data_IF_501406197925
#
_entry.id   IF_501406197925
#
_cell.length_a   1.000
_cell.length_b   1.000
_cell.length_c   1.000
_cell.angle_alpha   90.00
_cell.angle_beta   90.00
_cell.angle_gamma   90.00
#
_symmetry.space_group_name_H-M   'P 1'
#
loop_
_entity.id
_entity.type
_entity.pdbx_description
1 polymer ?
#
# COMPACT_ATOMS: atom_id res chain seq x y z
N UNK A 1 1.99 -4.82 -27.87
CA UNK A 1 1.64 -4.83 -26.25
C UNK A 1 2.32 -3.72 -25.53
N UNK A 2 1.82 -2.72 -24.62
CA UNK A 2 2.32 -1.92 -23.92
C UNK A 2 2.63 -2.57 -22.40
N UNK A 3 3.65 -2.23 -22.37
CA UNK A 3 3.78 -2.71 -20.76
C UNK A 3 3.48 -1.42 -20.05
N UNK A 4 3.08 -2.23 -18.67
CA UNK A 4 2.92 -1.13 -17.96
C UNK A 4 3.96 -0.55 -17.33
N UNK A 5 4.00 0.86 -17.29
CA UNK A 5 4.95 1.77 -16.61
C UNK A 5 5.18 1.06 -15.10
N UNK A 6 4.54 0.93 -14.48
CA UNK A 6 4.36 0.73 -13.31
C UNK A 6 5.15 -0.67 -12.81
N UNK A 7 4.90 -1.42 -13.29
CA UNK A 7 5.39 -3.02 -13.22
C UNK A 7 6.54 -3.26 -12.55
N UNK A 8 7.55 -2.24 -12.55
CA UNK A 8 8.68 -2.59 -11.83
C UNK A 8 8.86 -1.34 -10.52
N UNK A 9 7.32 -0.71 -10.13
CA UNK A 9 7.78 0.06 -9.24
C UNK A 9 6.97 -0.66 -7.90
N UNK A 10 8.01 -0.17 -7.01
CA UNK A 10 7.63 -0.18 -5.43
C UNK A 10 6.92 1.02 -4.50
N UNK A 11 5.81 0.97 -4.21
CA UNK A 11 5.37 2.23 -3.66
C UNK A 11 5.38 1.98 -2.22
N UNK A 12 6.22 2.99 -1.61
CA UNK A 12 6.05 2.92 -0.11
C UNK A 12 5.21 3.66 0.47
N UNK A 13 4.43 2.88 1.67
CA UNK A 13 3.55 4.16 2.02
C UNK A 13 3.97 5.48 2.50
N UNK A 14 2.97 6.35 2.79
CA UNK A 14 3.50 7.57 3.89
C UNK A 14 2.05 8.12 4.07
N UNK A 15 1.11 7.96 5.12
CA UNK A 15 0.19 8.65 5.24
C UNK A 15 0.47 9.50 6.15
N UNK A 16 1.36 9.92 6.71
CA UNK A 16 1.45 11.80 6.78
C UNK A 16 1.27 12.52 5.78
N UNK A 17 2.04 12.30 4.23
CA UNK A 17 1.81 13.21 2.83
C UNK A 17 0.46 12.87 2.54
N UNK A 18 -0.27 11.98 2.80
CA UNK A 18 -1.69 11.69 2.31
C UNK A 18 -2.56 12.76 2.50
N UNK A 19 -3.01 13.62 1.23
CA UNK A 19 -4.27 14.92 1.54
C UNK A 19 -5.70 13.63 1.55
N UNK A 20 -5.89 12.31 1.40
CA UNK A 20 -6.96 11.86 1.07
C UNK A 20 -7.04 10.88 2.35
N UNK A 21 -8.46 10.08 2.36
CA UNK A 21 -8.43 9.16 3.56
C UNK A 21 -7.43 8.15 2.26
N UNK A 22 -6.56 7.46 3.67
CA UNK A 22 -4.92 6.31 3.14
C UNK A 22 -5.87 5.05 2.79
N UNK A 23 -7.23 4.68 3.18
CA UNK A 23 -7.66 3.39 2.08
C UNK A 23 -7.52 3.76 0.84
N UNK A 24 -8.22 5.06 0.60
CA UNK A 24 -8.42 5.59 -0.92
C UNK A 24 -7.37 6.13 -1.67
N UNK A 25 -6.06 6.53 -1.32
CA UNK A 25 -4.93 6.38 -1.44
C UNK A 25 -4.33 5.31 -2.06
N UNK A 26 -4.65 4.39 -1.12
CA UNK A 26 -3.65 2.48 -1.68
C UNK A 26 -4.82 2.17 -3.14
N UNK A 27 -5.58 2.49 -2.87
CA UNK A 27 -6.63 1.81 -3.96
C UNK A 27 -6.29 2.58 -5.22
N UNK A 28 -6.31 3.82 -5.25
CA UNK A 28 -5.79 4.23 -6.51
C UNK A 28 -4.30 3.88 -6.58
N UNK A 29 -3.22 3.69 -5.67
CA UNK A 29 -1.94 3.13 -6.44
C UNK A 29 -1.76 1.86 -6.86
N UNK A 30 -2.65 1.06 -6.23
CA UNK A 30 -2.94 -0.52 -6.71
C UNK A 30 -3.60 -0.48 -8.19
N UNK A 31 -4.48 0.58 -8.37
CA UNK A 31 -5.20 0.81 -9.73
C UNK A 31 -4.51 0.76 -10.57
N UNK A 32 -2.81 1.10 -10.70
CA UNK A 32 -1.81 1.57 -11.54
C UNK A 32 -1.16 -0.27 -11.68
N UNK A 33 -1.24 -0.93 -10.73
CA UNK A 33 -0.45 -2.36 -10.52
C UNK A 33 0.84 -2.37 -10.64
N UNK A 34 1.63 -1.25 -9.31
CA UNK A 34 3.04 -1.23 -9.24
C UNK A 34 3.39 -2.71 -8.99
N UNK A 35 4.38 -2.90 -8.90
CA UNK A 35 5.44 -4.49 -8.29
C UNK A 35 4.76 -4.53 -6.98
N UNK A 36 5.25 -3.83 -5.96
CA UNK A 36 4.30 -4.23 -4.50
C UNK A 36 4.04 -2.83 -3.87
N UNK A 37 3.12 -3.28 -2.73
CA UNK A 37 3.17 -1.86 -1.90
C UNK A 37 3.65 -2.17 -0.36
N UNK A 38 4.82 -1.36 0.12
CA UNK A 38 4.99 -1.82 1.41
C UNK A 38 4.78 -0.38 2.12
N UNK A 39 4.65 -1.10 3.41
CA UNK A 39 3.57 -0.85 4.24
C UNK A 39 4.66 -0.52 5.24
N UNK A 40 4.80 1.21 5.70
CA UNK A 40 5.89 1.37 5.87
C UNK A 40 5.51 2.61 7.26
N UNK A 41 4.74 2.65 8.26
CA UNK A 41 4.29 3.52 9.32
C UNK A 41 4.43 3.24 10.47
N UNK A 42 5.75 3.73 11.06
CA UNK A 42 6.47 3.84 12.16
C UNK A 42 6.29 4.31 13.30
N UNK A 43 4.83 5.60 13.25
CA UNK A 43 4.58 6.30 13.91
C UNK A 43 3.64 5.68 14.44
N UNK A 44 2.68 4.58 14.16
CA UNK A 44 1.64 3.79 14.78
C UNK A 44 2.09 2.85 15.90
N UNK A 45 1.49 2.68 16.90
CA UNK A 45 1.32 1.76 18.00
C UNK A 45 0.94 0.54 17.03
N UNK A 46 1.80 -0.61 17.74
CA UNK A 46 1.11 -1.87 16.98
C UNK A 46 -0.11 -2.31 17.00
N UNK A 47 -0.50 -2.58 18.09
CA UNK A 47 -1.98 -2.51 17.46
C UNK A 47 -3.23 -2.01 16.38
N UNK A 48 -2.65 -0.48 16.30
CA UNK A 48 -2.78 -0.05 15.00
C UNK A 48 -2.65 -0.26 14.13
N UNK A 49 -1.48 -0.60 14.01
CA UNK A 49 -0.37 -0.65 12.63
C UNK A 49 -1.28 -1.81 12.06
N UNK A 50 -1.18 -3.11 13.01
CA UNK A 50 -1.56 -4.23 12.38
C UNK A 50 -3.16 -4.24 11.82
N UNK A 51 -4.49 -3.42 12.53
CA UNK A 51 -5.79 -3.27 11.95
C UNK A 51 -5.29 -2.33 10.23
N UNK A 52 -4.84 -1.22 10.46
CA UNK A 52 -4.31 -0.78 9.28
C UNK A 52 -3.62 -1.66 8.20
N UNK A 53 -2.76 -2.77 8.64
CA UNK A 53 -2.39 -3.99 7.69
C UNK A 53 -3.47 -5.04 7.27
N UNK A 54 -4.64 -5.01 8.17
CA UNK A 54 -5.13 -5.88 7.47
C UNK A 54 -5.99 -5.00 6.53
N UNK A 55 -6.67 -4.09 6.75
CA UNK A 55 -7.14 -3.40 5.51
C UNK A 55 -6.54 -3.42 4.21
N UNK A 56 -4.85 -2.67 4.30
CA UNK A 56 -4.04 -2.47 3.37
C UNK A 56 -4.20 -4.02 2.66
N UNK A 57 -3.67 -4.98 3.32
CA UNK A 57 -3.83 -6.36 2.48
C UNK A 57 -4.90 -6.78 1.75
N UNK A 58 -6.22 -6.49 2.35
CA UNK A 58 -7.22 -6.78 1.59
C UNK A 58 -7.44 -5.93 0.50
N UNK A 59 -7.36 -4.52 0.23
CA UNK A 59 -7.12 -3.74 -0.55
C UNK A 59 -6.50 -4.49 -1.65
N UNK A 60 -5.16 -4.43 -1.28
CA UNK A 60 -3.95 -4.81 -2.22
C UNK A 60 -4.03 -6.78 -3.25
N UNK A 61 -4.86 -7.77 -2.13
CA UNK A 61 -5.47 -8.94 -2.23
C UNK A 61 -6.53 -8.83 -3.75
N UNK A 62 -7.33 -7.64 -3.36
CA UNK A 62 -8.18 -7.55 -4.23
C UNK A 62 -7.90 -6.73 -5.50
N UNK A 63 -6.68 -6.08 -5.95
CA UNK A 63 -6.08 -5.58 -7.06
C UNK A 63 -5.10 -6.63 -7.32
N UNK A 64 -4.86 -7.84 -6.88
CA UNK A 64 -3.46 -8.78 -6.89
C UNK A 64 -2.21 -8.38 -7.12
N UNK A 65 -2.32 -7.11 -5.79
CA UNK A 65 -0.60 -6.87 -5.93
C UNK A 65 0.22 -7.02 -4.77
N UNK A 66 0.87 -7.12 -4.54
CA UNK A 66 2.04 -7.95 -3.75
C UNK A 66 1.90 -6.82 -2.79
N UNK A 67 1.63 -7.02 -0.96
CA UNK A 67 1.67 -6.25 -0.03
C UNK A 67 2.94 -6.46 0.64
N UNK A 68 3.96 -5.40 1.30
CA UNK A 68 5.07 -6.01 2.25
C UNK A 68 4.77 -5.58 3.27
N UNK A 69 4.44 -5.64 4.43
CA UNK A 69 4.57 -5.44 5.95
C UNK A 69 5.89 -4.97 6.16
N UNK A 70 6.68 -3.85 6.38
CA UNK A 70 7.78 -3.60 7.30
C UNK A 70 7.41 -3.12 8.43
N UNK A 71 8.30 -4.40 9.32
CA UNK A 71 8.34 -4.68 10.89
C UNK A 71 9.41 -3.73 11.27
N UNK A 72 9.10 -2.93 12.41
CA UNK A 72 10.38 -2.17 13.53
C UNK A 72 11.20 -2.92 14.29
#
# INVERSE_FOLDING_TARGET
MQKNPYENVIAVTNRSLCQRPFAEQIERVCSFHPKAVILREKDLPEEEYSRLAEQILEICKRYQVPCILHTY
#
